data_IF_265978697807
#
_entry.id   IF_265978697807
#
_cell.length_a   1.000
_cell.length_b   1.000
_cell.length_c   1.000
_cell.angle_alpha   90.00
_cell.angle_beta   90.00
_cell.angle_gamma   90.00
#
_symmetry.space_group_name_H-M   'P 1'
#
loop_
_entity.id
_entity.type
_entity.pdbx_description
1 polymer ?
#
# COMPACT_ATOMS: atom_id res chain seq x y z
N UNK A 1 18.10 12.39 21.84
CA UNK A 1 17.43 13.44 20.89
C UNK A 1 17.58 12.67 19.22
N UNK A 2 18.82 12.03 19.76
CA UNK A 2 19.72 11.19 18.30
C UNK A 2 19.13 10.70 17.30
N UNK A 3 18.05 9.24 17.90
CA UNK A 3 17.52 8.06 17.46
C UNK A 3 16.44 8.08 16.92
N UNK A 4 15.60 9.54 16.71
CA UNK A 4 14.64 9.58 15.78
C UNK A 4 15.25 9.65 14.57
N UNK A 5 16.40 10.29 14.27
CA UNK A 5 16.95 10.66 12.37
C UNK A 5 17.67 9.53 11.99
N UNK A 6 17.70 8.35 12.90
CA UNK A 6 18.27 7.30 12.28
C UNK A 6 17.20 6.11 11.65
N UNK A 7 15.98 6.08 12.03
CA UNK A 7 14.80 5.06 11.51
C UNK A 7 14.05 5.50 10.79
N UNK A 8 14.00 7.56 10.63
CA UNK A 8 13.61 8.08 9.29
C UNK A 8 14.14 7.53 7.95
N UNK A 9 16.03 7.82 8.58
CA UNK A 9 17.02 7.39 7.31
C UNK A 9 16.39 6.35 6.79
N UNK A 10 16.79 4.98 7.74
CA UNK A 10 16.62 3.71 7.31
C UNK A 10 15.16 3.21 5.81
N UNK A 11 13.96 3.98 6.78
CA UNK A 11 12.97 3.48 5.83
C UNK A 11 12.70 4.50 4.61
N UNK A 12 13.44 5.40 4.98
CA UNK A 12 13.87 5.98 3.24
C UNK A 12 14.77 5.49 2.59
N UNK A 13 15.98 4.86 3.31
CA UNK A 13 16.75 3.86 2.20
C UNK A 13 16.11 2.52 1.56
N UNK A 14 15.61 2.07 2.47
CA UNK A 14 14.42 1.21 2.20
C UNK A 14 13.62 0.90 0.99
N UNK A 15 12.65 2.35 1.73
CA UNK A 15 11.70 2.97 0.11
C UNK A 15 12.65 2.97 -0.89
N UNK A 16 13.51 3.87 -1.12
CA UNK A 16 14.70 4.17 -2.55
C UNK A 16 15.10 2.77 -3.16
N UNK A 17 15.13 2.04 -2.10
CA UNK A 17 15.75 0.53 -3.45
C UNK A 17 14.54 -0.47 -3.51
N UNK A 18 13.53 -0.15 -2.87
CA UNK A 18 12.42 -0.85 -3.29
C UNK A 18 11.71 -0.51 -4.62
N UNK A 19 11.29 1.04 -4.41
CA UNK A 19 10.58 2.00 -5.19
C UNK A 19 11.46 2.75 -6.36
N UNK A 20 12.60 2.61 -6.49
CA UNK A 20 13.65 3.35 -7.53
C UNK A 20 13.58 2.97 -8.79
N UNK A 21 13.17 1.30 -8.84
CA UNK A 21 13.86 0.58 -10.11
C UNK A 21 13.40 0.56 -11.02
N UNK A 22 12.74 0.22 -12.81
CA UNK A 22 12.17 0.26 -13.61
C UNK A 22 10.96 -1.51 -13.43
N UNK A 23 11.64 -2.32 -12.58
CA UNK A 23 10.90 -3.36 -12.01
C UNK A 23 9.79 -3.56 -11.01
N UNK A 24 8.76 -2.42 -10.70
CA UNK A 24 8.86 -1.45 -9.20
C UNK A 24 7.76 -2.74 -8.91
N UNK A 25 6.84 -3.24 -9.63
CA UNK A 25 5.76 -3.86 -9.15
C UNK A 25 6.05 -5.43 -8.80
N UNK A 26 7.13 -6.09 -9.18
CA UNK A 26 7.32 -7.41 -9.17
C UNK A 26 8.33 -7.44 -7.62
N UNK A 27 8.63 -6.27 -7.11
CA UNK A 27 10.10 -6.02 -6.31
C UNK A 27 9.05 -6.00 -4.95
N UNK A 28 7.38 -5.15 -5.37
CA UNK A 28 6.63 -4.82 -4.08
C UNK A 28 5.75 -6.23 -4.15
N UNK A 29 5.35 -6.95 -5.02
CA UNK A 29 4.74 -8.03 -5.21
C UNK A 29 5.34 -9.12 -3.92
N UNK A 30 6.63 -9.16 -3.91
CA UNK A 30 7.76 -10.28 -3.29
C UNK A 30 7.56 -9.31 -1.82
N UNK A 31 7.95 -8.03 -1.59
CA UNK A 31 7.76 -7.69 -0.17
C UNK A 31 6.23 -7.59 0.47
N UNK A 32 5.74 -7.30 -0.57
CA UNK A 32 4.41 -7.61 0.28
C UNK A 32 4.01 -8.89 0.62
N UNK A 33 4.28 -9.88 -0.21
CA UNK A 33 4.17 -11.57 0.32
C UNK A 33 5.09 -11.92 1.39
N UNK A 34 6.29 -11.65 1.44
CA UNK A 34 7.31 -11.52 2.51
C UNK A 34 7.01 -11.08 3.72
N UNK A 35 6.46 -9.58 4.23
CA UNK A 35 6.07 -9.04 5.22
C UNK A 35 5.01 -9.64 5.91
N UNK A 36 3.86 -9.87 4.93
CA UNK A 36 2.64 -10.47 5.11
C UNK A 36 2.55 -11.78 5.57
N UNK A 37 3.40 -12.78 5.39
CA UNK A 37 3.54 -14.01 5.08
C UNK A 37 2.10 -14.86 4.39
N UNK A 38 2.27 -13.95 3.02
CA UNK A 38 1.07 -14.36 2.18
C UNK A 38 2.41 -15.34 1.03
N UNK A 39 1.36 -16.55 1.14
CA UNK A 39 2.19 -17.89 0.74
C UNK A 39 0.96 -18.80 -0.10
N UNK A 40 1.11 -19.81 -1.01
CA UNK A 40 0.31 -20.52 -1.61
C UNK A 40 -0.91 -19.86 -2.39
N UNK A 41 -2.39 -20.00 -2.15
CA UNK A 41 -3.37 -19.12 -2.63
C UNK A 41 -3.10 -18.01 -1.93
N UNK A 42 -2.74 -17.41 -1.26
CA UNK A 42 -2.59 -15.73 -0.63
C UNK A 42 -1.81 -15.03 -1.28
N UNK A 43 -0.74 -15.82 -2.31
CA UNK A 43 -0.02 -15.12 -3.24
C UNK A 43 -0.54 -13.82 -3.42
N UNK A 44 0.14 -12.37 -3.51
CA UNK A 44 -0.12 -11.45 -4.54
C UNK A 44 0.43 -11.64 -5.91
N UNK A 45 -0.83 -11.94 -6.81
CA UNK A 45 -0.26 -12.16 -8.11
C UNK A 45 -0.75 -10.49 -8.96
N UNK A 46 -1.33 -9.50 -8.76
CA UNK A 46 -1.29 -8.79 -9.32
C UNK A 46 -1.22 -7.22 -8.89
N UNK A 47 -0.66 -5.56 -8.90
CA UNK A 47 -0.58 -5.16 -8.00
C UNK A 47 -0.63 -3.62 -9.11
N UNK A 48 -1.26 -2.92 -8.60
CA UNK A 48 -1.55 -1.64 -9.23
C UNK A 48 -0.40 -0.25 -8.44
N UNK A 49 -0.07 0.76 -9.19
CA UNK A 49 0.21 1.78 -8.18
C UNK A 49 -1.04 3.30 -8.27
N UNK A 50 -1.71 3.21 -7.02
CA UNK A 50 -2.19 3.86 -7.64
C UNK A 50 -2.28 5.57 -7.86
N UNK A 51 -1.35 5.96 -7.21
CA UNK A 51 -0.57 7.63 -7.18
C UNK A 51 0.99 7.00 -7.64
N UNK A 52 0.74 7.22 -9.08
CA UNK A 52 2.39 6.82 -9.44
C UNK A 52 2.78 8.39 -9.67
N UNK A 53 2.72 9.66 -8.96
CA UNK A 53 3.03 10.88 -9.16
C UNK A 53 4.04 11.15 -7.60
N UNK A 54 3.69 10.85 -6.57
CA UNK A 54 4.92 10.54 -5.38
C UNK A 54 5.86 10.02 -5.28
N UNK A 55 6.27 8.75 -6.16
CA UNK A 55 7.46 8.42 -5.69
C UNK A 55 8.27 9.55 -6.71
N UNK A 56 9.22 10.13 -5.33
CA UNK A 56 10.22 11.37 -5.33
C UNK A 56 11.00 10.77 -6.60
N UNK A 57 11.04 11.73 -7.90
CA UNK A 57 12.22 11.32 -8.55
C UNK A 57 13.00 12.56 -7.67
N UNK A 58 13.95 11.75 -7.32
CA UNK A 58 14.98 12.04 -5.98
C UNK A 58 14.91 13.30 -5.69
N UNK A 59 16.24 13.12 -4.92
CA UNK A 59 16.53 14.59 -3.56
C UNK A 59 15.57 14.72 -2.36
N UNK A 60 14.34 14.84 -2.44
CA UNK A 60 13.64 15.84 -1.19
C UNK A 60 12.77 14.50 -0.97
N UNK A 61 12.51 14.44 -0.10
CA UNK A 61 11.80 12.63 0.92
C UNK A 61 11.04 13.91 1.89
N UNK A 62 10.30 14.79 1.49
CA UNK A 62 9.48 15.77 2.66
C UNK A 62 7.93 15.30 1.94
N UNK A 63 7.83 14.45 0.68
CA UNK A 63 6.39 13.90 0.35
C UNK A 63 6.89 12.28 -0.40
N UNK A 64 7.07 11.64 0.74
CA UNK A 64 7.10 10.30 0.42
C UNK A 64 5.70 9.26 0.67
N UNK A 65 5.16 8.99 -0.26
CA UNK A 65 3.54 8.39 -0.10
C UNK A 65 3.57 7.22 -1.18
N UNK A 66 3.33 6.01 -1.06
CA UNK A 66 2.63 5.30 -1.91
C UNK A 66 1.10 4.34 -1.53
N UNK A 67 0.31 4.44 -2.61
CA UNK A 67 -0.37 4.00 -2.56
C UNK A 67 -0.69 2.89 -3.50
N UNK A 68 -1.41 1.85 -2.83
CA UNK A 68 -1.16 0.46 -3.91
C UNK A 68 -2.45 -0.56 -3.71
N UNK A 69 -2.70 -0.88 -4.66
CA UNK A 69 -3.74 -1.86 -4.99
C UNK A 69 -3.36 -3.09 -5.20
N UNK A 70 -3.63 -4.40 -4.46
CA UNK A 70 -3.29 -5.42 -4.82
C UNK A 70 -4.24 -6.59 -5.05
N UNK A 71 -3.76 -7.70 -5.42
CA UNK A 71 -4.92 -8.73 -5.29
C UNK A 71 -4.20 -10.16 -5.41
N UNK A 72 -4.98 -10.87 -4.38
CA UNK A 72 -4.11 -12.24 -4.17
C UNK A 72 -4.70 -13.55 -5.37
N UNK A 73 -4.46 -14.62 -5.37
CA UNK A 73 -4.80 -15.82 -6.15
C UNK A 73 -6.78 -15.97 -5.58
N UNK A 74 -7.23 -15.57 -4.59
CA UNK A 74 -8.33 -15.70 -4.14
C UNK A 74 -8.95 -14.55 -4.77
N UNK A 75 -9.06 -12.94 -4.98
CA UNK A 75 -9.60 -12.08 -5.34
C UNK A 75 -9.14 -11.27 -4.32
N UNK A 76 -8.49 -11.45 -2.83
CA UNK A 76 -9.14 -10.75 -1.70
C UNK A 76 -8.16 -9.49 -2.47
N UNK A 77 -8.59 -8.49 -2.27
CA UNK A 77 -7.95 -7.39 -2.50
C UNK A 77 -7.57 -6.40 -1.27
N UNK A 78 -6.00 -6.18 -1.47
CA UNK A 78 -5.01 -5.43 -0.45
C UNK A 78 -5.04 -3.60 -0.68
N UNK A 79 -5.38 -2.93 0.07
CA UNK A 79 -4.94 -2.04 -0.25
C UNK A 79 -3.92 -1.11 0.59
N UNK A 80 -2.73 -0.98 -0.01
CA UNK A 80 -1.98 -0.57 1.08
C UNK A 80 -1.20 0.61 0.76
N UNK A 81 -1.15 1.58 1.71
CA UNK A 81 -0.97 2.87 2.19
C UNK A 81 0.57 2.76 2.93
N UNK A 82 1.65 4.00 2.22
CA UNK A 82 2.67 3.78 3.29
C UNK A 82 2.40 5.75 3.47
N UNK A 83 2.88 5.99 4.44
CA UNK A 83 3.51 7.35 4.79
C UNK A 83 4.53 7.65 5.54
N UNK A 84 5.53 8.22 5.39
CA UNK A 84 6.30 9.18 6.68
C UNK A 84 5.46 9.73 7.70
N UNK A 85 5.27 10.87 6.98
CA UNK A 85 4.94 12.29 7.67
C UNK A 85 3.08 12.08 7.93
N UNK A 86 2.55 12.65 8.63
CA UNK A 86 0.91 12.41 8.98
C UNK A 86 0.27 13.38 8.21
N UNK A 87 -0.64 13.33 7.48
CA UNK A 87 -1.41 13.53 6.82
C UNK A 87 -2.80 14.18 7.40
N UNK A 88 -3.18 15.59 7.17
CA UNK A 88 -4.65 15.92 7.49
C UNK A 88 -5.94 14.56 7.04
N UNK A 89 -6.95 14.12 7.51
CA UNK A 89 -8.13 13.63 7.10
C UNK A 89 -7.82 12.34 6.93
N UNK A 90 -6.34 11.51 7.36
CA UNK A 90 -5.87 9.88 7.08
C UNK A 90 -7.31 8.55 7.41
N UNK A 91 -7.51 9.06 8.26
CA UNK A 91 -9.15 8.04 8.75
C UNK A 91 -9.76 7.63 7.47
N UNK A 92 -10.26 9.22 7.62
CA UNK A 92 -11.51 9.42 6.20
C UNK A 92 -10.99 9.07 4.95
N UNK A 93 -9.76 8.96 4.67
CA UNK A 93 -9.23 8.69 3.29
C UNK A 93 -9.15 7.39 3.37
N UNK A 94 -8.68 6.67 4.20
CA UNK A 94 -8.67 5.10 4.00
C UNK A 94 -10.02 4.05 4.29
N UNK A 95 -11.09 4.94 4.96
CA UNK A 95 -12.05 4.52 5.09
C UNK A 95 -12.62 4.49 3.90
N UNK A 96 -12.90 5.66 3.19
CA UNK A 96 -13.26 5.84 1.97
C UNK A 96 -12.71 5.22 0.45
N UNK A 97 -11.54 4.71 0.79
CA UNK A 97 -10.65 3.56 0.30
C UNK A 97 -11.04 2.16 0.38
N UNK A 98 -11.22 2.01 1.44
CA UNK A 98 -11.93 0.51 1.79
C UNK A 98 -13.16 0.47 1.24
N UNK A 99 -13.75 1.42 1.45
CA UNK A 99 -15.56 1.39 0.94
C UNK A 99 -15.78 0.99 -0.56
N UNK A 100 -15.11 1.92 -0.88
CA UNK A 100 -14.60 2.36 -2.58
C UNK A 100 -13.97 0.98 -3.57
N UNK A 101 -13.21 0.38 -2.60
CA UNK A 101 -12.64 -0.92 -3.02
C UNK A 101 -13.53 -2.07 -3.08
N UNK A 102 -14.23 -1.97 -2.05
CA UNK A 102 -15.42 -3.60 -1.05
C UNK A 102 -16.51 -2.97 -2.86
N UNK A 103 -17.60 -1.90 -3.09
CA UNK A 103 -18.38 -1.27 -3.36
C UNK A 103 -18.07 -1.82 -5.07
N UNK A 104 -17.03 -1.43 -5.65
CA UNK A 104 -16.70 -1.56 -7.01
C UNK A 104 -16.46 -2.88 -7.51
N UNK A 105 -16.47 -4.12 -6.67
CA UNK A 105 -16.60 -5.55 -7.19
C UNK A 105 -17.40 -5.75 -7.75
N UNK A 106 -18.73 -5.34 -7.64
CA UNK A 106 -19.73 -5.59 -8.20
C UNK A 106 -20.64 -4.48 -9.33
N UNK A 107 -21.32 -4.78 -10.20
CA UNK A 107 -22.25 -3.80 -10.78
C UNK A 107 -23.60 -3.63 -10.55
N UNK A 108 -24.26 -2.68 -10.69
CA UNK A 108 -25.76 -2.54 -10.64
C UNK A 108 -26.20 -4.22 -10.92
N UNK A 109 -27.12 -4.26 -9.87
CA UNK A 109 -27.88 -5.45 -10.54
C UNK A 109 -27.06 -7.21 -10.22
N UNK A 110 -25.94 -7.10 -9.45
CA UNK A 110 -25.20 -8.51 -9.46
C UNK A 110 -25.27 -8.87 -8.02
N UNK A 111 -25.10 -10.03 -7.76
CA UNK A 111 -25.58 -10.87 -6.82
C UNK A 111 -24.71 -10.58 -5.53
N UNK A 112 -25.19 -9.75 -4.06
CA UNK A 112 -23.70 -9.60 -2.92
C UNK A 112 -22.69 -10.76 -2.54
N UNK A 113 -23.02 -11.94 -2.68
CA UNK A 113 -21.93 -12.87 -2.51
C UNK A 113 -21.13 -13.21 -3.17
N UNK A 114 -21.12 -12.41 -4.01
CA UNK A 114 -19.92 -12.33 -4.89
C UNK A 114 -18.34 -11.13 -4.78
N UNK A 115 -18.98 -10.48 -3.27
CA UNK A 115 -17.98 -9.62 -2.58
C UNK A 115 -17.18 -10.22 -1.93
N UNK A 116 -15.29 -10.42 -2.67
CA UNK A 116 -14.28 -10.77 -1.87
C UNK A 116 -14.08 -9.59 -0.94
N UNK A 117 -13.21 -10.22 0.00
CA UNK A 117 -12.64 -8.77 1.10
C UNK A 117 -11.70 -8.21 0.47
N UNK A 118 -11.72 -6.85 1.42
CA UNK A 118 -10.88 -5.91 0.99
C UNK A 118 -10.28 -5.77 2.55
N UNK A 119 -8.64 -5.58 2.70
CA UNK A 119 -8.25 -5.63 3.28
C UNK A 119 -6.89 -4.08 3.44
N UNK A 120 -7.41 -3.20 4.66
CA UNK A 120 -6.53 -2.09 4.32
C UNK A 120 -5.37 -2.71 5.22
N UNK A 121 -4.01 -2.18 4.84
CA UNK A 121 -2.43 -2.33 5.26
C UNK A 121 -1.89 -0.72 5.25
N UNK A 122 -1.81 -0.12 6.49
CA UNK A 122 -1.12 0.85 6.63
C UNK A 122 0.36 1.17 7.38
N UNK A 123 1.46 1.12 6.43
CA UNK A 123 2.83 1.71 7.28
C UNK A 123 2.83 3.00 7.36
N UNK A 124 3.38 3.28 8.68
CA UNK A 124 3.69 4.39 9.04
C UNK A 124 4.85 4.76 10.18
N UNK A 125 5.53 5.90 9.84
CA UNK A 125 6.71 6.31 10.56
C UNK A 125 5.62 7.31 11.93
N UNK A 126 4.70 7.20 12.37
CA UNK A 126 3.84 7.85 13.07
C UNK A 126 2.89 7.09 13.68
N UNK A 127 2.57 7.59 15.03
CA UNK A 127 1.24 6.37 15.55
C UNK A 127 0.16 6.91 15.45
N UNK A 128 -0.61 5.90 13.98
CA UNK A 128 -2.26 6.48 14.01
C UNK A 128 -3.20 6.29 14.60
N UNK A 129 -3.03 4.99 15.38
CA UNK A 129 -3.70 4.06 16.64
C UNK A 129 -3.39 3.44 17.45
#
# INVERSE_FOLDING_TARGET
MLSRNFTRWGVNIAFKKIFGNKKKKEILISFLNAVLDLKGVKEIQTLEILNPYQIPHVVDLKESSLDVRAVDKRGVTFIVEMQVERKPFLRQRFTFYVAKAYSSQIEKAVDYPKLNKVIFIGVFDFKEF
#
